data_IF_031383348724
#
_entry.id   IF_031383348724
#
_cell.length_a   1.000
_cell.length_b   1.000
_cell.length_c   1.000
_cell.angle_alpha   90.00
_cell.angle_beta   90.00
_cell.angle_gamma   90.00
#
_symmetry.space_group_name_H-M   'P 1'
#
loop_
_entity.id
_entity.type
_entity.pdbx_description
1 polymer ?
#
# COMPACT_ATOMS: atom_id res chain seq x y z
N UNK A 1 7.61 -13.93 17.82
CA UNK A 1 7.22 -13.52 16.99
C UNK A 1 7.81 -14.24 15.69
N UNK A 2 7.75 -14.57 14.74
CA UNK A 2 8.26 -15.30 13.59
C UNK A 2 9.00 -13.78 12.60
N UNK A 3 10.15 -14.57 12.05
CA UNK A 3 10.26 -14.11 11.06
C UNK A 3 9.79 -13.01 10.23
N UNK A 4 8.73 -13.59 9.30
CA UNK A 4 8.06 -13.48 8.51
C UNK A 4 6.85 -12.67 9.28
N UNK A 5 6.27 -12.61 10.46
CA UNK A 5 5.66 -12.00 11.10
C UNK A 5 6.28 -10.37 11.57
N UNK A 6 7.25 -10.87 11.62
CA UNK A 6 8.03 -9.37 11.79
C UNK A 6 8.62 -8.21 10.54
N UNK A 7 8.74 -9.09 9.73
CA UNK A 7 8.70 -8.47 7.78
C UNK A 7 7.49 -7.89 7.72
N UNK A 8 6.34 -8.78 7.74
CA UNK A 8 4.80 -8.70 7.75
C UNK A 8 4.53 -7.05 8.51
N UNK A 9 4.66 -7.44 9.12
CA UNK A 9 4.24 -5.93 10.72
C UNK A 9 5.01 -4.72 10.62
N UNK A 10 6.63 -4.86 10.02
CA UNK A 10 7.29 -3.34 9.38
C UNK A 10 6.75 -3.18 8.29
N UNK A 11 6.68 -4.10 6.82
CA UNK A 11 6.18 -3.38 5.56
C UNK A 11 4.59 -2.79 5.68
N UNK A 12 3.66 -3.58 6.38
CA UNK A 12 2.18 -2.96 6.70
C UNK A 12 2.40 -0.99 7.29
N UNK A 13 3.47 -1.30 8.38
CA UNK A 13 3.45 0.20 9.21
C UNK A 13 3.91 1.23 7.73
N UNK A 14 5.46 0.32 7.41
CA UNK A 14 6.09 1.40 6.22
C UNK A 14 5.30 1.84 5.20
N UNK A 15 4.49 1.22 4.95
CA UNK A 15 3.51 1.19 3.38
C UNK A 15 2.50 2.15 4.22
N UNK A 16 2.03 1.81 5.39
CA UNK A 16 0.89 3.27 5.98
C UNK A 16 1.45 4.47 5.81
N UNK A 17 2.88 4.62 6.11
CA UNK A 17 3.45 6.01 6.18
C UNK A 17 4.03 6.48 5.18
N UNK A 18 4.48 5.98 4.12
CA UNK A 18 4.14 5.97 2.62
C UNK A 18 3.37 6.46 2.05
N UNK A 19 2.33 6.06 2.02
CA UNK A 19 0.82 5.98 1.86
C UNK A 19 0.56 7.42 2.15
N UNK A 20 0.82 7.81 3.86
CA UNK A 20 0.67 9.03 3.89
C UNK A 20 1.62 10.40 3.87
N UNK A 21 2.14 9.59 3.48
CA UNK A 21 3.52 10.89 2.44
C UNK A 21 3.03 11.02 1.47
N UNK A 22 2.55 10.50 0.48
CA UNK A 22 2.59 10.77 -0.73
C UNK A 22 0.69 11.16 -0.66
N UNK A 23 -0.20 11.00 -0.07
CA UNK A 23 -1.78 11.84 0.28
C UNK A 23 -1.28 13.06 0.26
N UNK A 24 -0.09 13.50 1.16
CA UNK A 24 0.12 14.62 1.64
C UNK A 24 1.22 15.20 0.53
N UNK A 25 1.37 14.50 -0.37
CA UNK A 25 2.24 15.43 -1.83
C UNK A 25 1.22 15.72 -2.57
N UNK A 26 0.08 14.85 -2.79
CA UNK A 26 -0.50 15.02 -3.98
C UNK A 26 -1.89 16.11 -3.23
N UNK A 27 -2.09 16.29 -2.53
CA UNK A 27 -3.28 17.22 -1.59
C UNK A 27 -2.38 18.74 -0.85
N UNK A 28 -0.87 18.49 -0.74
CA UNK A 28 -0.71 20.29 -0.34
C UNK A 28 -0.14 21.43 -1.31
N UNK A 29 -0.14 20.84 -3.17
CA UNK A 29 -0.06 21.51 -3.77
C UNK A 29 -1.36 22.62 -4.06
N UNK A 30 -2.70 21.60 -3.60
CA UNK A 30 -3.80 22.30 -3.96
C UNK A 30 -4.38 23.09 -2.66
N UNK A 31 -3.53 23.39 -1.55
CA UNK A 31 -3.88 24.39 -0.30
C UNK A 31 -2.80 25.65 -0.61
N UNK A 32 -1.86 26.04 -1.45
CA UNK A 32 -1.08 26.82 -1.76
C UNK A 32 0.27 27.14 -1.35
N UNK A 33 0.54 26.08 -0.25
CA UNK A 33 1.65 26.03 0.60
C UNK A 33 3.05 25.26 0.06
N UNK A 34 3.60 26.18 -1.10
CA UNK A 34 4.04 25.29 -2.29
C UNK A 34 5.49 24.87 -2.10
N UNK A 35 6.48 24.85 -1.57
CA UNK A 35 7.60 24.95 -1.51
C UNK A 35 8.55 24.11 -0.59
N UNK A 36 8.68 25.01 0.35
CA UNK A 36 9.05 23.91 1.72
C UNK A 36 8.04 22.65 2.29
N UNK A 37 7.30 22.51 2.28
CA UNK A 37 6.59 21.19 2.31
C UNK A 37 6.58 20.13 1.59
N UNK A 38 6.44 20.49 0.43
CA UNK A 38 6.67 19.69 -0.74
C UNK A 38 7.69 19.23 -0.78
N UNK A 39 8.99 20.04 -0.70
CA UNK A 39 10.34 19.49 -0.79
C UNK A 39 10.52 18.61 0.62
N UNK A 40 9.72 19.02 1.79
CA UNK A 40 10.10 17.62 2.88
C UNK A 40 8.97 16.80 3.03
N UNK A 41 8.21 16.59 2.20
CA UNK A 41 7.19 15.33 1.84
C UNK A 41 8.39 14.70 0.95
N UNK A 42 8.94 15.27 -0.06
CA UNK A 42 9.54 14.43 -0.78
C UNK A 42 10.80 13.92 -0.28
N UNK A 43 11.67 14.65 0.16
CA UNK A 43 12.61 14.22 1.10
C UNK A 43 12.14 12.91 2.59
N UNK A 44 10.90 13.02 3.15
CA UNK A 44 10.28 11.80 3.69
C UNK A 44 10.15 10.93 3.30
N UNK A 45 9.93 10.73 1.43
CA UNK A 45 9.40 10.10 0.84
C UNK A 45 10.96 8.93 0.83
N UNK A 46 11.31 9.80 0.12
CA UNK A 46 13.02 9.09 -0.17
C UNK A 46 13.72 8.94 0.18
N UNK A 47 13.41 9.28 1.79
CA UNK A 47 14.34 8.79 3.20
C UNK A 47 13.55 7.98 3.61
N UNK A 48 12.37 7.58 3.30
CA UNK A 48 11.48 6.52 3.95
C UNK A 48 11.61 5.44 3.68
N UNK A 49 11.73 5.03 2.02
CA UNK A 49 12.21 4.05 1.45
C UNK A 49 13.89 3.60 1.91
N UNK A 50 14.82 4.86 1.51
CA UNK A 50 16.01 4.66 1.73
C UNK A 50 16.42 3.93 3.65
N UNK A 51 15.57 4.30 4.21
CA UNK A 51 15.31 3.68 5.56
C UNK A 51 14.53 2.06 5.72
N UNK A 52 13.66 2.32 4.84
CA UNK A 52 13.30 0.75 4.37
C UNK A 52 13.76 -0.31 4.57
N UNK A 53 15.13 0.14 3.42
CA UNK A 53 15.83 -0.73 2.58
C UNK A 53 16.96 -1.10 3.50
N UNK A 54 17.57 -0.15 4.02
CA UNK A 54 18.90 -0.23 5.43
C UNK A 54 18.41 -1.14 6.50
N UNK A 55 16.89 -0.49 7.15
CA UNK A 55 16.07 -2.00 8.12
C UNK A 55 16.22 -3.02 7.55
N UNK A 56 15.11 -3.28 6.48
CA UNK A 56 15.41 -4.52 6.12
C UNK A 56 16.42 -5.27 6.34
N UNK A 57 17.62 -5.07 5.59
CA UNK A 57 19.00 -5.34 5.17
C UNK A 57 19.50 -5.90 6.68
N UNK A 58 20.05 -4.79 7.58
CA UNK A 58 20.26 -4.80 8.70
C UNK A 58 19.95 -5.13 10.01
N UNK A 59 18.24 -5.34 10.10
CA UNK A 59 17.50 -5.81 11.44
C UNK A 59 17.03 -7.24 10.74
N UNK A 60 16.72 -6.93 9.63
CA UNK A 60 15.61 -8.21 9.06
C UNK A 60 16.37 -9.29 8.10
N UNK A 61 17.65 -8.93 7.86
CA UNK A 61 18.48 -9.92 7.25
C UNK A 61 18.07 -9.99 5.62
N UNK A 62 16.95 -9.25 5.05
CA UNK A 62 16.85 -9.62 3.88
C UNK A 62 17.22 -8.77 2.86
N UNK A 63 18.40 -9.65 1.85
CA UNK A 63 19.43 -9.14 0.90
C UNK A 63 19.08 -9.22 -0.51
N UNK A 64 17.80 -9.86 -0.62
CA UNK A 64 17.09 -9.79 -1.94
C UNK A 64 15.12 -10.08 -1.86
N UNK A 65 14.77 -9.04 -2.75
CA UNK A 65 13.33 -8.81 -2.38
C UNK A 65 12.72 -9.63 -3.98
N UNK A 66 13.34 -10.71 -4.12
CA UNK A 66 12.56 -12.09 -5.13
C UNK A 66 11.80 -12.74 -4.47
N UNK A 67 11.32 -13.08 -5.08
CA UNK A 67 9.75 -14.04 -4.56
C UNK A 67 8.70 -13.96 -3.12
N UNK A 68 8.84 -14.58 -2.31
CA UNK A 68 8.57 -14.93 -0.87
C UNK A 68 9.61 -14.95 0.28
N UNK A 69 9.84 -13.73 0.14
CA UNK A 69 11.71 -13.49 0.61
C UNK A 69 11.32 -13.30 1.76
N UNK A 70 10.08 -13.42 2.73
CA UNK A 70 9.71 -13.37 3.97
C UNK A 70 9.47 -14.77 5.12
N UNK A 71 9.24 -16.02 3.62
CA UNK A 71 8.81 -17.11 4.40
C UNK A 71 10.19 -18.00 4.11
N UNK A 72 9.88 -18.69 5.55
CA UNK A 72 10.74 -19.16 5.59
C UNK A 72 10.66 -21.11 5.96
N UNK A 73 9.21 -21.61 6.00
CA UNK A 73 8.89 -22.93 6.21
C UNK A 73 7.38 -23.15 5.10
N UNK A 74 6.97 -24.24 4.58
CA UNK A 74 6.06 -24.92 3.98
C UNK A 74 4.83 -23.80 4.64
N UNK A 75 4.68 -24.43 6.18
CA UNK A 75 3.15 -23.66 6.25
C UNK A 75 3.19 -22.00 6.01
N UNK A 76 4.15 -21.06 6.43
CA UNK A 76 4.00 -19.62 5.97
C UNK A 76 4.46 -19.69 4.73
N UNK A 77 4.49 -20.98 3.56
CA UNK A 77 4.47 -20.60 1.83
C UNK A 77 3.06 -21.09 1.65
N UNK A 78 2.09 -21.58 2.61
CA UNK A 78 0.69 -22.10 2.75
C UNK A 78 0.01 -20.62 2.30
N UNK A 79 0.32 -20.12 4.05
CA UNK A 79 -0.25 -18.90 4.13
C UNK A 79 -0.40 -17.49 3.33
N UNK A 80 0.85 -17.81 2.96
CA UNK A 80 1.39 -16.88 1.80
C UNK A 80 0.32 -17.27 0.62
N UNK A 81 0.38 -18.18 0.13
CA UNK A 81 -0.33 -18.96 -1.63
C UNK A 81 -1.51 -17.92 -1.66
N UNK A 82 -2.67 -18.46 0.05
CA UNK A 82 -3.88 -17.83 0.40
C UNK A 82 -4.12 -16.22 0.94
N UNK A 83 -3.15 -15.87 0.90
CA UNK A 83 -3.36 -14.68 1.02
C UNK A 83 -2.98 -13.41 -0.33
N UNK A 84 -2.20 -14.12 -0.91
CA UNK A 84 -1.49 -13.58 -2.35
C UNK A 84 -2.91 -14.28 -3.22
N UNK A 85 -3.34 -15.03 -3.33
CA UNK A 85 -5.04 -15.64 -3.82
C UNK A 85 -5.92 -14.98 -3.43
N UNK A 86 -6.36 -14.21 -2.64
CA UNK A 86 -7.24 -13.62 -2.04
C UNK A 86 -7.47 -12.16 -2.19
N UNK A 87 -5.75 -11.30 -2.14
CA UNK A 87 -5.70 -10.61 -2.97
C UNK A 87 -6.08 -9.96 -4.09
N UNK A 88 -5.03 -10.90 -4.97
CA UNK A 88 -5.36 -11.20 -6.48
C UNK A 88 -7.01 -11.15 -6.74
N UNK A 89 -7.84 -11.98 -6.51
CA UNK A 89 -9.16 -11.68 -6.60
C UNK A 89 -10.09 -10.39 -5.86
N UNK A 90 -9.46 -10.11 -4.74
CA UNK A 90 -10.11 -9.02 -4.33
C UNK A 90 -9.77 -7.47 -5.29
N UNK A 91 -8.22 -7.76 -6.22
CA UNK A 91 -7.73 -6.66 -6.51
C UNK A 91 -8.57 -6.47 -7.79
N UNK A 92 -9.04 -7.68 -8.52
CA UNK A 92 -9.60 -8.06 -9.70
C UNK A 92 -10.73 -7.24 -9.46
N UNK A 93 -11.69 -7.63 -8.23
CA UNK A 93 -12.87 -6.82 -7.99
C UNK A 93 -12.84 -5.70 -8.08
N UNK A 94 -12.14 -4.77 -7.05
CA UNK A 94 -11.53 -3.59 -7.04
C UNK A 94 -11.76 -3.00 -8.38
N UNK A 95 -10.88 -3.18 -8.80
CA UNK A 95 -10.63 -2.77 -10.33
C UNK A 95 -12.27 -2.53 -11.47
N UNK A 96 -12.83 -3.74 -11.23
CA UNK A 96 -13.92 -3.78 -11.41
C UNK A 96 -15.32 -3.34 -11.06
N UNK A 97 -15.13 -2.67 -10.17
CA UNK A 97 -16.39 -1.61 -9.32
C UNK A 97 -15.64 -0.23 -9.57
N UNK A 98 -14.31 -0.01 -9.17
CA UNK A 98 -13.47 1.33 -10.21
C UNK A 98 -14.06 1.48 -11.18
N UNK A 99 -14.02 0.57 -12.50
CA UNK A 99 -14.37 0.94 -13.89
C UNK A 99 -15.76 1.07 -14.41
N UNK A 100 -16.86 0.43 -13.49
CA UNK A 100 -18.07 0.97 -13.09
C UNK A 100 -18.25 2.24 -12.39
N UNK A 101 -17.33 2.63 -11.40
CA UNK A 101 -17.61 3.61 -10.58
C UNK A 101 -17.27 4.77 -11.73
N UNK A 102 -15.94 4.98 -12.92
CA UNK A 102 -15.64 6.00 -13.46
C UNK A 102 -16.75 5.92 -14.34
N UNK A 103 -17.20 4.77 -15.24
CA UNK A 103 -18.37 4.78 -15.91
C UNK A 103 -19.94 5.70 -15.28
N UNK A 104 -20.13 5.67 -13.85
CA UNK A 104 -20.79 6.35 -13.90
C UNK A 104 -20.87 7.91 -13.75
N UNK A 105 -19.56 8.02 -13.17
CA UNK A 105 -18.86 9.69 -12.48
C UNK A 105 -18.87 10.46 -14.01
N UNK A 106 -18.79 9.72 -15.71
CA UNK A 106 -18.49 10.39 -16.59
C UNK A 106 -19.65 10.76 -16.89
N UNK A 107 -20.78 9.93 -16.72
CA UNK A 107 -22.19 10.29 -16.83
C UNK A 107 -22.88 11.66 -16.09
N UNK A 108 -22.24 11.65 -14.89
CA UNK A 108 -22.64 13.18 -14.11
C UNK A 108 -22.03 14.49 -14.47
N UNK A 109 -21.38 14.89 -15.78
CA UNK A 109 -21.13 15.87 -16.04
C UNK A 109 -19.86 16.62 -15.44
N UNK A 110 -19.31 15.87 -14.08
CA UNK A 110 -18.49 16.21 -13.04
C UNK A 110 -17.30 17.63 -14.56
N UNK A 111 -16.62 18.42 -13.46
CA UNK A 111 -15.32 18.82 -13.88
C UNK A 111 -14.43 18.09 -14.04
N UNK A 112 -13.60 18.18 -14.70
CA UNK A 112 -12.36 17.76 -14.96
C UNK A 112 -11.25 17.79 -13.54
N UNK A 113 -11.29 18.74 -12.99
CA UNK A 113 -10.94 18.90 -11.72
C UNK A 113 -11.36 17.51 -10.24
N UNK A 114 -13.13 17.51 -10.58
CA UNK A 114 -13.91 17.01 -10.06
C UNK A 114 -13.80 15.58 -10.27
N UNK A 115 -13.65 14.99 -11.31
CA UNK A 115 -13.77 13.42 -11.85
C UNK A 115 -12.23 12.75 -11.09
N UNK A 116 -11.40 13.96 -11.59
CA UNK A 116 -10.05 13.48 -10.98
C UNK A 116 -9.83 13.48 -9.84
N UNK A 117 -10.05 14.50 -8.96
CA UNK A 117 -10.66 14.18 -7.72
C UNK A 117 -10.98 12.82 -6.79
N UNK A 118 -12.07 12.56 -7.18
CA UNK A 118 -13.05 11.49 -6.91
C UNK A 118 -12.18 10.08 -7.11
N UNK A 119 -11.59 10.23 -8.53
CA UNK A 119 -10.91 8.76 -8.91
C UNK A 119 -9.72 9.13 -7.90
N UNK A 120 -9.21 9.92 -7.51
CA UNK A 120 -7.77 9.68 -7.04
C UNK A 120 -7.87 8.95 -5.39
N UNK A 121 -9.32 9.86 -5.02
CA UNK A 121 -9.78 9.42 -3.60
C UNK A 121 -9.85 7.98 -3.37
N UNK A 122 -10.79 7.39 -4.48
CA UNK A 122 -10.98 5.95 -4.66
C UNK A 122 -9.75 5.12 -4.44
N UNK A 123 -8.91 5.32 -5.64
CA UNK A 123 -7.56 5.00 -5.29
C UNK A 123 -6.56 4.71 -4.24
N UNK A 124 -6.59 5.94 -3.19
CA UNK A 124 -6.37 6.00 -2.15
C UNK A 124 -7.20 4.60 -1.28
N UNK A 125 -8.11 4.83 -1.20
CA UNK A 125 -9.03 4.01 -0.22
C UNK A 125 -8.81 2.81 -0.83
N UNK A 126 -8.88 2.31 -1.97
CA UNK A 126 -8.47 0.88 -2.49
C UNK A 126 -6.64 0.09 -2.15
N UNK A 127 -5.94 1.26 -1.89
CA UNK A 127 -4.68 1.48 -1.35
C UNK A 127 -4.66 0.82 -0.09
N UNK A 128 -5.19 1.43 1.06
CA UNK A 128 -5.51 1.63 2.14
C UNK A 128 -6.18 0.67 2.42
N UNK A 129 -7.50 0.28 2.12
CA UNK A 129 -7.92 -1.05 2.09
C UNK A 129 -6.96 -2.63 1.58
N UNK A 130 -6.14 -2.55 0.71
CA UNK A 130 -5.79 -3.45 0.34
C UNK A 130 -4.26 -3.93 1.06
N UNK A 131 -3.61 -2.49 1.80
CA UNK A 131 -2.76 -3.07 3.10
C UNK A 131 -3.21 -3.38 4.14
N UNK A 132 -4.54 -3.33 4.74
CA UNK A 132 -5.22 -4.00 5.59
C UNK A 132 -5.48 -4.93 5.68
N UNK A 133 -6.00 -5.08 4.39
CA UNK A 133 -6.98 -6.80 3.78
C UNK A 133 -5.20 -7.72 4.03
N UNK A 134 -4.20 -7.31 3.46
CA UNK A 134 -2.99 -7.82 3.49
C UNK A 134 -2.36 -8.78 4.77
N UNK A 135 -2.40 -7.70 5.52
CA UNK A 135 -1.95 -7.78 7.18
C UNK A 135 -3.12 -8.46 8.04
N UNK A 136 -4.46 -8.24 7.69
CA UNK A 136 -5.57 -9.11 8.63
C UNK A 136 -5.39 -10.49 8.18
N UNK A 137 -5.46 -10.93 6.54
CA UNK A 137 -5.56 -12.17 6.44
C UNK A 137 -4.24 -12.90 6.69
N UNK A 138 -2.78 -12.14 6.95
CA UNK A 138 -1.72 -13.37 7.57
C UNK A 138 -1.91 -13.04 8.97
N UNK A 139 -2.65 -12.32 9.48
CA UNK A 139 -2.74 -12.05 10.88
C UNK A 139 -3.74 -13.61 11.43
N UNK A 140 -5.14 -13.60 10.60
CA UNK A 140 -5.79 -14.89 10.47
C UNK A 140 -5.47 -15.69 10.05
N UNK A 141 -4.37 -16.06 9.22
CA UNK A 141 -4.12 -17.63 8.47
C UNK A 141 -3.26 -17.90 9.52
N UNK A 142 -1.98 -16.85 10.41
CA UNK A 142 -1.24 -17.78 11.27
C UNK A 142 -1.64 -18.04 12.88
N UNK A 143 -2.96 -17.77 12.95
CA UNK A 143 -3.63 -18.16 13.90
C UNK A 143 -4.32 -19.80 13.57
N UNK A 144 -4.68 -19.95 12.41
CA UNK A 144 -5.28 -21.00 12.13
C UNK A 144 -4.06 -22.80 12.27
#
# INVERSE_FOLDING_TARGET
MSRAKRILRFTFWTNNVELLVLMGAFWVPQSGIETPLLAALAVGLFGGIGWFLWYARQRLNIRTFRGMYWVSDEREKEIALKVHSAMLTSGIVFVEVLLLLVSVLMARQLSVYAFGRTIEFLIWLGLAAGNGQYYWLWCKYDQA
#
